data_IF_941856273202
#
_entry.id   IF_941856273202
#
_cell.length_a   1.000
_cell.length_b   1.000
_cell.length_c   1.000
_cell.angle_alpha   90.00
_cell.angle_beta   90.00
_cell.angle_gamma   90.00
#
_symmetry.space_group_name_H-M   'P 1'
#
loop_
_entity.id
_entity.type
_entity.pdbx_description
1 polymer ?
#
# COMPACT_ATOMS: atom_id res chain seq x y z
N UNK A 1 -16.42 7.30 -1.24
CA UNK A 1 -15.72 6.34 -0.98
C UNK A 1 -15.71 5.45 -2.73
N UNK A 2 -14.54 5.46 -3.25
CA UNK A 2 -14.49 5.07 -4.34
C UNK A 2 -13.77 3.50 -4.11
N UNK A 3 -14.91 2.57 -4.83
CA UNK A 3 -14.14 1.16 -5.14
C UNK A 3 -13.01 0.98 -5.56
N UNK A 4 -12.00 0.35 -4.69
CA UNK A 4 -11.09 -0.22 -5.86
C UNK A 4 -11.13 -1.77 -6.67
N UNK A 5 -11.63 -1.49 -7.76
CA UNK A 5 -12.06 -2.36 -8.67
C UNK A 5 -10.61 -2.62 -9.26
N UNK A 6 -9.88 -1.79 -9.38
CA UNK A 6 -8.61 -2.22 -10.11
C UNK A 6 -7.57 -1.98 -9.59
N UNK A 7 -5.90 -2.23 -9.93
CA UNK A 7 -4.85 -2.20 -9.43
C UNK A 7 -4.56 -0.68 -9.08
N UNK A 8 -4.76 0.34 -10.14
CA UNK A 8 -4.59 1.72 -10.44
C UNK A 8 -5.53 2.67 -8.99
N UNK A 9 -6.80 1.95 -8.96
CA UNK A 9 -7.60 2.36 -7.56
C UNK A 9 -6.79 1.78 -6.36
N UNK A 10 -6.44 0.71 -6.11
CA UNK A 10 -5.98 0.43 -5.00
C UNK A 10 -4.46 1.12 -4.73
N UNK A 11 -3.50 1.47 -5.98
CA UNK A 11 -2.22 2.36 -6.05
C UNK A 11 -3.00 3.40 -5.09
N UNK A 12 -3.64 4.61 -5.56
CA UNK A 12 -4.14 5.36 -5.29
C UNK A 12 -4.71 6.05 -4.26
N UNK A 13 -5.41 4.82 -3.55
CA UNK A 13 -5.73 4.89 -2.18
C UNK A 13 -4.63 4.75 -1.45
N UNK A 14 -3.61 3.98 -1.18
CA UNK A 14 -2.89 3.81 -0.38
C UNK A 14 -1.67 4.90 -0.12
N UNK A 15 -1.50 5.32 -1.73
CA UNK A 15 -0.94 6.68 -1.77
C UNK A 15 -1.53 7.92 -1.12
N UNK A 16 -2.52 7.91 -1.65
CA UNK A 16 -3.57 8.66 0.03
C UNK A 16 -3.12 8.38 1.05
N UNK A 17 -3.72 7.90 1.45
CA UNK A 17 -3.19 7.13 2.88
C UNK A 17 -1.72 7.24 3.19
N UNK A 18 -0.78 7.13 2.29
CA UNK A 18 0.61 7.11 2.82
C UNK A 18 0.69 8.98 3.09
N UNK A 19 0.49 9.47 2.25
CA UNK A 19 0.60 10.73 2.44
C UNK A 19 0.26 11.44 2.94
N UNK A 20 -1.05 11.31 4.22
CA UNK A 20 -1.47 11.49 5.29
C UNK A 20 -0.75 10.87 6.49
N UNK A 21 -0.05 10.03 6.67
CA UNK A 21 1.07 10.08 7.49
C UNK A 21 2.55 10.88 7.37
N UNK A 22 2.99 11.44 8.77
CA UNK A 22 3.61 12.41 8.51
C UNK A 22 5.33 12.10 8.59
N UNK A 23 4.93 10.60 7.89
CA UNK A 23 6.38 9.86 7.34
C UNK A 23 6.79 9.25 6.17
N UNK A 24 5.82 9.96 5.40
CA UNK A 24 5.16 9.46 4.02
C UNK A 24 6.15 9.64 3.05
N UNK A 25 6.97 10.45 3.23
CA UNK A 25 8.66 10.74 2.54
C UNK A 25 9.42 9.82 2.54
N UNK A 26 9.03 8.85 3.77
CA UNK A 26 10.00 7.42 3.54
C UNK A 26 9.61 6.52 2.63
N UNK A 27 8.08 6.62 1.42
CA UNK A 27 7.41 5.66 0.84
C UNK A 27 7.98 5.91 -0.39
N UNK A 28 8.47 4.71 -0.97
CA UNK A 28 8.63 5.27 -2.57
C UNK A 28 7.43 4.74 -3.45
N UNK A 29 6.22 5.65 -2.96
CA UNK A 29 5.06 5.03 -3.67
C UNK A 29 5.22 4.76 -5.31
N UNK A 30 6.24 5.56 -6.46
CA UNK A 30 6.35 4.82 -7.54
C UNK A 30 6.69 3.45 -7.68
N UNK A 31 7.39 3.00 -6.55
CA UNK A 31 8.25 1.41 -6.56
C UNK A 31 7.37 0.76 -6.46
N UNK A 32 5.70 1.23 -5.69
CA UNK A 32 4.42 0.40 -5.37
C UNK A 32 4.37 -0.77 -6.08
N UNK A 33 4.41 -2.19 -5.88
CA UNK A 33 3.63 -3.48 -6.34
C UNK A 33 2.46 -3.82 -5.96
N UNK A 34 1.11 -3.96 -7.03
CA UNK A 34 -0.33 -4.28 -6.19
C UNK A 34 -0.15 -5.94 -6.86
N UNK A 35 -0.76 -6.59 -5.63
CA UNK A 35 -0.66 -7.94 -6.30
C UNK A 35 -2.34 -7.65 -6.09
N UNK A 36 -2.99 -8.51 -6.60
CA UNK A 36 -4.46 -9.09 -6.45
C UNK A 36 -4.76 -10.18 -5.85
N UNK A 37 -5.31 -10.39 -4.51
CA UNK A 37 -5.19 -11.36 -3.53
C UNK A 37 -6.96 -11.21 -3.18
N UNK A 38 -7.66 -12.27 -4.27
CA UNK A 38 -8.45 -12.83 -3.74
C UNK A 38 -9.59 -11.66 -3.69
N UNK A 39 -10.22 -11.14 -2.38
CA UNK A 39 -11.02 -10.02 -2.15
C UNK A 39 -10.33 -8.51 -1.98
N UNK A 40 -9.09 -8.69 -1.76
CA UNK A 40 -8.22 -7.44 -1.69
C UNK A 40 -7.32 -7.10 -2.68
N UNK A 41 -6.65 -6.14 -2.42
CA UNK A 41 -5.58 -5.93 -3.34
C UNK A 41 -4.30 -5.99 -2.63
N UNK A 42 -3.45 -6.11 -2.61
CA UNK A 42 -2.13 -6.18 -1.28
C UNK A 42 -0.93 -5.12 -2.28
N UNK A 43 -1.13 -3.95 -1.50
CA UNK A 43 0.39 -3.40 -1.91
C UNK A 43 1.31 -3.11 -1.13
N UNK A 44 2.84 -3.18 -2.02
CA UNK A 44 3.89 -3.08 -0.84
C UNK A 44 4.53 -2.42 -1.42
N UNK A 45 4.70 -1.02 -0.63
CA UNK A 45 5.64 0.06 -1.00
C UNK A 45 6.89 -0.26 -0.39
N UNK A 46 7.48 0.11 -1.00
CA UNK A 46 9.04 0.35 -0.20
C UNK A 46 10.14 1.56 0.31
N UNK A 47 10.47 1.15 1.65
CA UNK A 47 10.82 2.32 2.39
C UNK A 47 12.31 2.51 2.30
N UNK A 48 12.72 3.67 2.38
CA UNK A 48 13.93 3.84 1.91
C UNK A 48 14.95 3.63 3.63
N UNK A 49 13.95 4.28 4.45
CA UNK A 49 14.54 3.90 6.15
C UNK A 49 14.88 2.53 6.01
N UNK A 50 14.66 1.53 5.61
CA UNK A 50 14.30 0.27 5.31
C UNK A 50 15.27 -0.59 4.82
N UNK A 51 16.37 0.08 3.82
CA UNK A 51 17.22 0.32 3.44
C UNK A 51 18.27 -1.42 3.98
N UNK A 52 18.03 -2.40 3.68
CA UNK A 52 19.00 -3.45 4.33
C UNK A 52 18.68 -4.03 5.73
N UNK A 53 16.63 -3.83 5.63
CA UNK A 53 15.91 -5.03 6.54
C UNK A 53 14.93 -5.96 5.36
N UNK A 54 14.80 -6.91 5.98
CA UNK A 54 14.19 -7.60 5.47
C UNK A 54 12.50 -7.90 6.28
N UNK A 55 11.47 -7.66 6.01
CA UNK A 55 11.08 -7.29 4.57
C UNK A 55 11.13 -5.79 4.43
N UNK A 56 12.05 -4.86 2.96
CA UNK A 56 11.91 -3.62 2.96
C UNK A 56 10.95 -2.60 2.51
N UNK A 57 9.72 -3.47 2.61
CA UNK A 57 8.92 -2.42 2.16
C UNK A 57 7.39 -2.75 3.10
N UNK A 58 6.76 -1.54 3.28
CA UNK A 58 5.52 -1.84 4.21
C UNK A 58 4.03 -2.44 3.21
N UNK A 59 3.56 -3.52 3.56
CA UNK A 59 2.59 -4.22 3.47
C UNK A 59 1.39 -3.29 3.33
N UNK A 60 0.27 -2.97 2.47
CA UNK A 60 -1.28 -2.44 3.10
C UNK A 60 -1.99 -3.27 1.98
N UNK A 61 -3.51 -3.56 2.39
CA UNK A 61 -3.99 -4.26 1.63
C UNK A 61 -5.37 -3.28 1.41
N UNK A 62 -5.91 -3.21 0.42
CA UNK A 62 -7.08 -2.77 -0.04
C UNK A 62 -8.59 -3.55 -0.11
N UNK A 63 -9.50 -3.06 0.60
CA UNK A 63 -10.21 -3.55 0.35
C UNK A 63 -11.32 -3.69 -1.11
N UNK A 64 -11.37 -4.64 -2.00
CA UNK A 64 -11.76 -4.29 -3.36
C UNK A 64 -13.44 -3.62 -3.66
N UNK A 65 -13.81 -3.73 -2.56
CA UNK A 65 -15.94 -3.54 -2.61
C UNK A 65 -15.66 -1.78 -2.26
N UNK A 66 -14.90 -1.73 -0.91
CA UNK A 66 -15.12 -0.72 -0.24
C UNK A 66 -14.10 0.32 -0.27
N UNK A 67 -12.58 0.18 -0.73
CA UNK A 67 -11.28 0.61 -1.07
C UNK A 67 -10.49 1.01 0.24
N UNK A 68 -11.01 0.50 1.38
CA UNK A 68 -10.49 0.50 2.87
C UNK A 68 -9.19 -0.16 2.73
N UNK A 69 -8.57 0.91 3.29
CA UNK A 69 -6.89 0.68 3.27
C UNK A 69 -6.66 0.35 4.68
N UNK A 70 -5.90 -0.93 4.78
CA UNK A 70 -5.34 -1.34 6.20
C UNK A 70 -4.00 -1.36 6.35
N UNK A 71 -2.99 -1.10 7.32
CA UNK A 71 -1.92 -1.42 7.41
C UNK A 71 -1.78 -2.68 7.63
N UNK A 72 -0.75 -4.07 6.50
CA UNK A 72 -0.23 -5.45 7.11
C UNK A 72 1.01 -4.58 8.25
N UNK A 73 0.92 -5.48 9.44
CA UNK A 73 2.25 -5.50 10.39
C UNK A 73 2.81 -6.71 9.61
N UNK A 74 3.85 -6.91 8.75
CA UNK A 74 4.95 -7.50 8.31
C UNK A 74 5.41 -7.94 9.70
N UNK A 75 5.55 -9.46 10.17
CA UNK A 75 5.89 -10.06 11.57
C UNK A 75 7.21 -10.56 10.68
#
# INVERSE_FOLDING_TARGET
MQSATNAEAARAAVAAYVKSQPNAALYQLDSARVMDVDTNWQVLVPRTDWAGRMPNAAAFEVDKKTGTVTTLKVK
#
